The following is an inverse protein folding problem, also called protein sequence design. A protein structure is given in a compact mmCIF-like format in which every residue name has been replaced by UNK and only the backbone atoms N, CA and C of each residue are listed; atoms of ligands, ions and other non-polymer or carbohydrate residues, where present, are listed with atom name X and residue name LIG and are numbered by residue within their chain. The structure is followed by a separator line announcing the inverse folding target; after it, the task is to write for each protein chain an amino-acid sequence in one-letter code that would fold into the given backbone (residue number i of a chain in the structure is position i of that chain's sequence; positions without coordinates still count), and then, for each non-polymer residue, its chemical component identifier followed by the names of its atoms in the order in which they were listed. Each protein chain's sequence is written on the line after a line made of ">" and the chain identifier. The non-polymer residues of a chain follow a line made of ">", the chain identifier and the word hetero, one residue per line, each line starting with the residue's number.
data_IF_249497948597
#
_entry.id   IF_249497948597
#
_cell.length_a   1.000
_cell.length_b   1.000
_cell.length_c   1.000
_cell.angle_alpha   90.00
_cell.angle_beta   90.00
_cell.angle_gamma   90.00
#
_symmetry.space_group_name_H-M   'P 1'
#
loop_
_entity.id
_entity.type
_entity.pdbx_description
1 polymer ?
#
# COMPACT_ATOMS: atom_id res chain seq x y z
N UNK A 1 6.57 -6.64 30.95
CA UNK A 1 5.87 -5.48 31.75
C UNK A 1 5.70 -4.68 30.78
N UNK A 2 4.16 -3.92 30.83
CA UNK A 2 3.60 -3.06 29.78
C UNK A 2 4.19 -1.63 30.29
N UNK A 3 4.79 -1.31 28.87
CA UNK A 3 5.84 0.47 29.16
C UNK A 3 4.46 1.05 28.79
N UNK A 4 4.16 1.83 29.91
CA UNK A 4 3.03 2.90 29.83
C UNK A 4 3.30 4.38 30.43
N UNK A 5 3.23 5.37 28.89
CA UNK A 5 2.99 6.73 29.34
C UNK A 5 1.84 7.28 29.30
N UNK A 6 2.18 8.80 30.35
CA UNK A 6 0.81 9.65 30.04
C UNK A 6 1.05 10.87 29.75
N UNK A 7 0.57 10.91 28.34
CA UNK A 7 0.69 12.15 27.68
C UNK A 7 -0.32 13.45 27.83
N UNK A 8 -0.08 14.57 29.16
CA UNK A 8 -1.40 15.46 29.29
C UNK A 8 -1.08 16.52 28.07
N UNK A 9 -2.63 16.56 27.44
CA UNK A 9 -2.72 17.79 26.73
C UNK A 9 -3.69 18.37 27.42
N UNK A 10 -3.39 19.61 27.69
CA UNK A 10 -4.15 20.38 28.19
C UNK A 10 -5.47 20.79 27.54
N UNK A 11 -5.74 20.67 26.30
CA UNK A 11 -6.72 21.12 25.53
C UNK A 11 -6.62 20.07 24.51
N UNK A 12 -7.30 18.88 24.73
CA UNK A 12 -7.10 17.34 23.54
C UNK A 12 -8.35 18.00 22.81
N UNK A 13 -7.77 17.25 21.78
CA UNK A 13 -9.43 17.67 20.59
C UNK A 13 -10.07 16.04 20.87
N UNK A 14 -10.91 16.05 21.15
CA UNK A 14 -12.25 15.59 21.00
C UNK A 14 -13.52 15.40 20.23
N UNK A 15 -13.52 16.33 19.61
CA UNK A 15 -14.08 17.04 18.51
C UNK A 15 -14.00 16.07 16.88
N UNK A 16 -14.92 15.22 16.88
CA UNK A 16 -14.57 14.69 15.57
C UNK A 16 -15.48 15.75 14.37
N UNK A 17 -14.57 15.64 13.01
CA UNK A 17 -14.93 16.69 11.62
C UNK A 17 -16.41 16.55 11.62
N UNK A 18 -16.72 17.32 11.14
CA UNK A 18 -18.45 17.30 10.53
C UNK A 18 -19.24 16.56 9.84
N UNK A 19 -20.41 16.22 9.85
CA UNK A 19 -20.96 15.25 8.98
C UNK A 19 -20.69 16.29 7.55
N UNK A 20 -21.10 15.52 6.75
CA UNK A 20 -21.64 15.36 4.82
C UNK A 20 -22.96 15.78 5.12
N UNK A 21 -23.20 17.46 4.13
CA UNK A 21 -24.36 17.58 4.41
C UNK A 21 -24.15 18.20 2.56
N UNK A 22 -23.78 18.02 1.83
CA UNK A 22 -23.57 18.41 0.78
C UNK A 22 -22.63 17.37 -0.16
N UNK A 23 -23.05 16.93 -1.02
CA UNK A 23 -21.89 16.09 -2.04
C UNK A 23 -22.84 16.61 -3.74
N UNK A 24 -21.25 17.44 -4.23
CA UNK A 24 -21.56 17.38 -5.85
C UNK A 24 -20.52 16.34 -6.44
N UNK A 25 -21.03 15.98 -7.42
CA UNK A 25 -19.99 14.72 -8.48
C UNK A 25 -20.07 15.21 -9.84
N UNK A 26 -19.12 15.50 -10.26
CA UNK A 26 -19.12 16.06 -11.89
C UNK A 26 -18.24 15.16 -12.71
N UNK A 27 -18.31 14.66 -13.99
CA UNK A 27 -17.76 13.42 -14.66
C UNK A 27 -17.40 14.45 -15.84
N UNK A 28 -16.09 14.84 -16.72
CA UNK A 28 -15.61 14.90 -17.50
C UNK A 28 -14.80 14.14 -18.54
N UNK A 29 -14.52 14.03 -20.02
CA UNK A 29 -14.01 13.60 -20.95
C UNK A 29 -15.16 12.59 -21.95
N UNK A 30 -15.13 13.01 -23.32
CA UNK A 30 -15.80 12.21 -24.12
C UNK A 30 -15.82 10.89 -23.62
N UNK A 31 -16.73 9.71 -24.81
CA UNK A 31 -17.19 8.49 -24.66
C UNK A 31 -15.81 7.70 -25.06
N UNK A 32 -15.05 8.18 -25.48
CA UNK A 32 -13.64 7.58 -26.06
C UNK A 32 -12.71 8.07 -25.20
N UNK A 33 -12.60 9.08 -24.50
CA UNK A 33 -11.85 9.56 -23.63
C UNK A 33 -11.49 9.07 -22.22
N UNK A 34 -10.13 9.10 -21.22
CA UNK A 34 -10.23 9.14 -19.85
C UNK A 34 -10.99 10.04 -19.70
N UNK A 35 -11.94 9.54 -18.29
CA UNK A 35 -13.12 10.44 -16.95
C UNK A 35 -12.11 11.28 -15.63
N UNK A 36 -12.01 12.54 -16.47
CA UNK A 36 -12.12 12.83 -14.65
C UNK A 36 -12.91 12.81 -14.23
N UNK A 37 -13.02 12.69 -13.08
CA UNK A 37 -14.71 13.05 -11.88
C UNK A 37 -14.20 13.74 -10.65
N UNK A 38 -14.67 14.48 -10.78
CA UNK A 38 -14.22 15.67 -9.61
C UNK A 38 -15.30 15.68 -8.30
N UNK A 39 -15.25 15.76 -7.37
CA UNK A 39 -15.45 15.58 -6.60
C UNK A 39 -15.44 16.22 -5.31
N UNK A 40 -16.82 17.22 -4.91
CA UNK A 40 -16.57 18.47 -3.45
C UNK A 40 -17.85 17.60 -2.54
N UNK A 41 -17.53 18.12 -1.50
CA UNK A 41 -17.67 17.63 -0.34
C UNK A 41 -18.05 18.89 0.50
N UNK A 42 -19.26 19.26 1.19
CA UNK A 42 -19.07 20.40 2.45
C UNK A 42 -19.90 19.81 3.73
N UNK A 43 -18.91 20.05 4.80
CA UNK A 43 -19.65 19.48 6.08
C UNK A 43 -20.21 20.33 6.88
N UNK A 44 -20.83 19.54 7.82
CA UNK A 44 -22.13 20.55 9.03
C UNK A 44 -20.92 21.07 9.86
N UNK A 45 -20.16 21.99 9.79
CA UNK A 45 -18.99 22.72 10.28
C UNK A 45 -19.45 23.98 10.52
N UNK A 46 -19.30 24.63 12.00
CA UNK A 46 -20.03 26.14 12.10
C UNK A 46 -18.94 26.71 12.37
N UNK A 47 -17.26 26.31 12.57
CA UNK A 47 -15.94 26.73 12.89
C UNK A 47 -14.93 25.73 12.34
N UNK A 48 -14.30 26.12 10.79
CA UNK A 48 -13.60 24.73 10.33
C UNK A 48 -12.54 24.40 11.05
N UNK A 49 -11.87 25.36 12.60
CA UNK A 49 -10.81 25.44 13.01
C UNK A 49 -10.93 24.75 14.04
N UNK A 50 -12.55 24.10 14.30
CA UNK A 50 -12.88 23.29 15.66
C UNK A 50 -13.14 21.98 14.67
N UNK A 51 -14.28 21.80 14.06
CA UNK A 51 -14.60 20.60 13.03
C UNK A 51 -14.83 20.84 12.09
N UNK A 52 -13.63 21.20 11.45
CA UNK A 52 -13.23 21.19 9.86
C UNK A 52 -12.11 19.85 9.87
N UNK A 53 -11.93 20.03 8.25
CA UNK A 53 -11.12 18.18 8.22
C UNK A 53 -10.09 18.82 7.00
N UNK A 54 -9.25 17.75 7.27
CA UNK A 54 -7.76 18.17 6.54
C UNK A 54 -7.77 17.19 5.41
N UNK A 55 -8.90 15.60 5.38
CA UNK A 55 -8.70 14.79 4.44
C UNK A 55 -10.19 14.31 4.22
N UNK A 56 -10.64 13.64 2.88
CA UNK A 56 -11.69 13.45 2.64
C UNK A 56 -11.68 12.01 2.06
N UNK A 57 -11.44 10.86 2.16
CA UNK A 57 -11.39 9.31 1.72
C UNK A 57 -12.28 8.60 1.09
N UNK A 58 -12.67 8.50 0.07
CA UNK A 58 -13.85 7.67 -0.51
C UNK A 58 -13.57 6.31 -1.25
N UNK A 59 -13.87 5.98 -1.53
CA UNK A 59 -13.82 4.91 -2.88
C UNK A 59 -15.50 4.71 -3.41
N UNK A 60 -14.93 4.63 -5.04
CA UNK A 60 -16.40 3.58 -5.60
C UNK A 60 -16.11 2.73 -5.89
N UNK A 61 -16.89 1.46 -6.48
CA UNK A 61 -17.18 0.14 -6.80
C UNK A 61 -18.02 0.38 -8.04
N UNK A 62 -17.87 -0.17 -9.35
CA UNK A 62 -18.56 -0.73 -10.09
C UNK A 62 -19.37 -2.12 -9.93
N UNK A 63 -20.51 -2.11 -10.59
CA UNK A 63 -21.27 -3.62 -10.71
C UNK A 63 -20.36 -5.35 -10.61
N UNK A 64 -19.19 -4.81 -11.19
CA UNK A 64 -18.24 -6.05 -11.05
C UNK A 64 -17.50 -5.77 -10.19
N UNK A 65 -17.19 -5.02 -9.08
CA UNK A 65 -16.52 -4.96 -8.23
C UNK A 65 -15.06 -4.46 -8.25
N UNK A 66 -15.03 -3.82 -9.83
CA UNK A 66 -13.85 -2.88 -10.05
C UNK A 66 -13.66 -1.66 -9.09
N UNK A 67 -13.07 -0.85 -8.49
CA UNK A 67 -12.72 0.18 -7.68
C UNK A 67 -11.78 1.22 -8.01
N UNK A 68 -12.28 2.58 -7.54
CA UNK A 68 -11.66 3.73 -7.67
C UNK A 68 -11.54 4.45 -6.79
N UNK A 69 -10.38 5.30 -6.10
CA UNK A 69 -10.38 5.81 -4.64
C UNK A 69 -10.35 7.19 -5.31
N UNK A 70 -11.11 8.43 -4.58
CA UNK A 70 -11.09 9.87 -4.22
C UNK A 70 -10.71 10.24 -3.18
N UNK A 71 -9.34 11.21 -3.20
CA UNK A 71 -8.81 11.90 -1.96
C UNK A 71 -9.12 13.47 -1.99
N UNK A 72 -9.94 13.86 -1.03
CA UNK A 72 -10.21 15.58 -1.22
C UNK A 72 -9.55 15.97 -0.30
N UNK A 73 -9.09 16.91 -0.61
CA UNK A 73 -8.49 18.24 0.47
C UNK A 73 -9.01 19.33 0.59
N UNK A 74 -8.26 20.43 1.77
CA UNK A 74 -9.35 21.58 2.13
C UNK A 74 -8.86 22.36 0.67
N UNK A 75 -10.43 23.15 0.55
CA UNK A 75 -10.46 24.15 -0.82
C UNK A 75 -9.31 25.03 -0.33
N UNK A 76 -9.63 25.52 0.88
CA UNK A 76 -8.65 27.00 1.31
C UNK A 76 -8.08 26.35 2.72
N UNK A 77 -6.70 26.65 2.48
CA UNK A 77 -5.86 26.46 3.44
C UNK A 77 -5.41 25.03 3.80
N UNK A 78 -5.14 24.55 4.97
CA UNK A 78 -5.04 23.55 5.55
C UNK A 78 -5.84 22.56 6.42
N UNK A 79 -6.97 23.23 6.57
CA UNK A 79 -8.13 22.41 7.26
C UNK A 79 -9.31 23.46 6.87
N UNK A 80 -10.75 22.89 6.46
CA UNK A 80 -11.77 23.66 5.86
C UNK A 80 -12.94 22.55 6.10
N UNK A 81 -14.49 23.36 5.96
CA UNK A 81 -15.20 22.37 5.71
C UNK A 81 -16.06 22.03 3.92
N UNK A 82 -14.70 22.59 3.26
CA UNK A 82 -15.34 22.66 1.90
C UNK A 82 -13.79 22.10 1.79
N UNK A 83 -14.11 20.22 1.20
CA UNK A 83 -13.26 19.58 0.62
C UNK A 83 -13.31 19.38 -1.11
N UNK A 84 -12.32 19.27 -1.72
CA UNK A 84 -12.44 18.76 -3.44
C UNK A 84 -11.44 17.84 -3.78
N UNK A 85 -11.60 17.12 -4.62
CA UNK A 85 -10.68 16.10 -5.32
C UNK A 85 -11.21 15.44 -6.59
N UNK A 86 -10.57 14.64 -6.73
CA UNK A 86 -10.51 14.25 -8.64
C UNK A 86 -9.74 12.91 -8.35
N UNK A 87 -10.27 12.13 -9.10
CA UNK A 87 -9.25 10.83 -9.88
C UNK A 87 -10.08 10.90 -11.00
N UNK A 88 -8.88 10.08 -11.91
CA UNK A 88 -8.98 9.66 -13.46
C UNK A 88 -9.41 8.39 -13.51
N UNK A 89 -9.92 8.04 -14.37
CA UNK A 89 -10.73 6.37 -14.82
C UNK A 89 -10.39 6.74 -16.11
N UNK A 90 -9.88 5.54 -16.78
CA UNK A 90 -9.65 5.45 -18.33
C UNK A 90 -10.72 4.66 -18.34
N UNK A 91 -10.44 5.30 -20.12
CA UNK A 91 -11.69 5.36 -20.97
C UNK A 91 -11.62 3.39 -21.20
N UNK A 92 -11.23 2.73 -20.51
CA UNK A 92 -11.44 1.58 -20.57
C UNK A 92 -11.70 1.36 -19.17
N UNK A 93 -12.64 1.80 -18.22
CA UNK A 93 -13.35 1.43 -16.88
C UNK A 93 -14.63 1.10 -17.40
N UNK A 94 -14.86 0.31 -16.61
CA UNK A 94 -16.86 -0.34 -16.87
C UNK A 94 -17.73 0.65 -16.59
N UNK A 95 -18.42 0.26 -17.97
CA UNK A 95 -19.45 1.89 -18.04
C UNK A 95 -20.53 1.38 -17.19
N UNK A 96 -21.14 2.04 -16.62
CA UNK A 96 -22.32 2.07 -16.19
C UNK A 96 -22.77 2.68 -14.45
N UNK A 97 -23.20 2.51 -13.63
CA UNK A 97 -22.85 2.84 -12.49
C UNK A 97 -22.37 2.41 -11.54
N UNK A 98 -21.37 3.39 -10.89
CA UNK A 98 -20.09 3.63 -10.08
C UNK A 98 -21.01 4.19 -8.55
N UNK A 99 -20.57 3.13 -7.60
CA UNK A 99 -21.89 3.52 -6.45
C UNK A 99 -20.66 3.97 -5.05
N UNK A 100 -20.94 5.28 -5.05
CA UNK A 100 -19.54 5.63 -3.87
C UNK A 100 -20.38 4.40 -2.52
N UNK A 101 -18.55 3.94 -1.76
CA UNK A 101 -18.74 3.36 -0.42
C UNK A 101 -19.33 4.32 0.74
N UNK A 102 -18.18 3.90 1.77
CA UNK A 102 -18.26 4.73 2.74
C UNK A 102 -17.09 6.07 2.89
N UNK A 103 -17.42 6.86 3.23
CA UNK A 103 -16.51 8.25 3.33
C UNK A 103 -15.82 8.34 4.82
N UNK A 104 -14.54 8.26 4.52
CA UNK A 104 -13.76 8.78 5.91
C UNK A 104 -12.90 9.74 6.29
N UNK A 105 -13.41 10.55 6.87
CA UNK A 105 -12.95 12.03 7.12
C UNK A 105 -12.03 12.29 8.36
N UNK A 106 -10.90 12.70 8.42
CA UNK A 106 -9.85 13.15 9.12
C UNK A 106 -9.79 14.60 9.63
N UNK A 107 -10.15 14.89 10.80
CA UNK A 107 -9.26 16.29 11.52
C UNK A 107 -8.08 16.41 11.05
N UNK A 108 -7.39 17.20 11.97
CA UNK A 108 -5.77 17.42 11.83
C UNK A 108 -5.52 16.92 12.81
N UNK A 109 -5.98 16.56 14.12
CA UNK A 109 -5.36 15.77 15.17
C UNK A 109 -5.84 13.87 14.85
N UNK A 110 -6.31 13.50 13.73
CA UNK A 110 -6.43 12.17 13.08
C UNK A 110 -8.09 11.48 13.79
N UNK A 111 -8.52 12.42 14.39
CA UNK A 111 -10.38 11.90 14.81
C UNK A 111 -10.49 11.92 13.18
N UNK A 112 -11.34 10.27 13.40
CA UNK A 112 -12.22 9.88 12.15
C UNK A 112 -13.73 9.92 12.36
N UNK A 113 -14.47 10.32 11.03
CA UNK A 113 -15.58 10.30 11.27
C UNK A 113 -15.63 9.27 10.12
N UNK A 114 -16.50 8.07 10.18
CA UNK A 114 -17.21 7.14 9.49
C UNK A 114 -18.73 7.75 8.78
N UNK A 115 -18.94 8.11 7.02
CA UNK A 115 -19.77 8.35 6.78
C UNK A 115 -20.26 6.90 6.16
N UNK A 116 -21.17 6.15 6.01
CA UNK A 116 -21.76 5.21 5.05
C UNK A 116 -22.71 5.63 3.87
N UNK A 117 -22.97 5.09 2.90
CA UNK A 117 -23.67 5.11 1.96
C UNK A 117 -25.47 5.01 2.54
N UNK A 118 -25.68 5.15 2.94
CA UNK A 118 -26.80 5.02 3.63
C UNK A 118 -27.46 6.55 3.77
N UNK A 119 -26.37 7.52 3.84
CA UNK A 119 -26.68 9.01 4.59
C UNK A 119 -25.77 9.89 3.18
N UNK A 120 -24.85 8.90 2.63
CA UNK A 120 -24.69 10.15 1.44
C UNK A 120 -24.58 9.93 0.01
N UNK A 121 -25.22 8.27 -0.20
CA UNK A 121 -25.78 7.59 -1.13
C UNK A 121 -25.48 8.21 -2.21
N UNK A 122 -24.00 8.36 -2.71
CA UNK A 122 -23.82 9.36 -4.74
C UNK A 122 -23.60 8.10 -5.04
N UNK A 123 -24.29 8.10 -6.63
CA UNK A 123 -23.90 7.06 -7.48
C UNK A 123 -23.37 8.13 -8.87
N UNK A 124 -22.77 7.94 -9.64
CA UNK A 124 -22.01 8.51 -10.76
C UNK A 124 -21.77 7.29 -11.95
N UNK A 125 -22.48 7.98 -13.64
CA UNK A 125 -22.65 7.33 -14.66
C UNK A 125 -21.37 8.01 -15.36
N UNK A 126 -20.70 6.55 -15.61
CA UNK A 126 -19.09 6.57 -16.84
C UNK A 126 -19.86 5.94 -17.97
N UNK A 127 -20.13 6.41 -19.06
CA UNK A 127 -19.73 6.03 -20.09
C UNK A 127 -18.76 5.79 -20.94
N UNK A 128 -18.44 4.34 -21.19
CA UNK A 128 -17.28 3.79 -21.97
C UNK A 128 -17.20 2.68 -23.33
N UNK A 129 -17.71 3.22 -24.44
CA UNK A 129 -18.08 2.43 -25.29
C UNK A 129 -16.96 0.84 -25.30
N UNK A 130 -15.39 1.49 -25.05
CA UNK A 130 -14.39 1.12 -24.99
C UNK A 130 -14.01 0.07 -23.81
N UNK A 131 -14.99 -0.03 -22.82
CA UNK A 131 -14.51 -0.74 -21.54
C UNK A 131 -14.42 -2.27 -21.81
N UNK A 132 -13.13 -2.14 -21.12
CA UNK A 132 -12.81 -4.10 -20.63
C UNK A 132 -13.02 -4.49 -19.11
N UNK A 133 -13.80 -5.52 -19.34
CA UNK A 133 -14.12 -5.73 -18.09
C UNK A 133 -13.16 -7.52 -17.73
N UNK A 134 -12.33 -7.73 -18.76
CA UNK A 134 -11.61 -9.06 -18.38
C UNK A 134 -10.52 -8.66 -17.77
N UNK A 135 -10.42 -9.16 -16.23
CA UNK A 135 -9.05 -9.48 -15.51
C UNK A 135 -7.74 -10.31 -16.20
N UNK A 136 -6.53 -9.51 -16.11
CA UNK A 136 -5.17 -10.10 -16.73
C UNK A 136 -5.42 -11.52 -16.06
N UNK A 137 -5.24 -12.33 -17.38
CA UNK A 137 -4.89 -14.08 -16.66
C UNK A 137 -3.79 -14.23 -16.73
N UNK A 138 -3.26 -15.12 -15.50
CA UNK A 138 -2.71 -15.52 -15.32
C UNK A 138 -1.80 -17.04 -16.09
N UNK A 139 -0.61 -16.47 -17.13
CA UNK A 139 -0.08 -18.01 -17.71
C UNK A 139 0.95 -18.93 -16.87
N UNK A 140 1.92 -17.79 -16.35
CA UNK A 140 3.11 -18.77 -15.90
C UNK A 140 3.79 -17.54 -15.12
N UNK A 141 4.61 -18.19 -13.92
CA UNK A 141 5.95 -17.60 -13.48
C UNK A 141 7.24 -18.23 -13.62
N UNK A 142 8.86 -17.95 -13.47
CA UNK A 142 9.46 -18.49 -13.11
C UNK A 142 9.90 -17.54 -12.22
N UNK A 143 11.00 -18.26 -11.19
CA UNK A 143 12.20 -17.92 -10.13
C UNK A 143 13.69 -18.25 -10.70
N UNK A 144 14.62 -17.63 -10.34
CA UNK A 144 15.99 -17.64 -10.67
C UNK A 144 16.67 -16.72 -9.54
N UNK A 145 18.06 -17.62 -9.01
CA UNK A 145 18.56 -16.47 -8.20
C UNK A 145 19.69 -15.72 -9.65
N UNK A 146 20.05 -14.45 -9.33
CA UNK A 146 20.78 -14.08 -9.99
C UNK A 146 21.80 -12.97 -9.86
N UNK A 147 23.01 -13.08 -9.83
CA UNK A 147 23.93 -12.10 -9.62
C UNK A 147 24.31 -10.95 -10.52
N UNK A 148 24.82 -9.74 -9.57
CA UNK A 148 24.89 -8.70 -10.81
C UNK A 148 25.07 -7.48 -9.93
N UNK A 149 25.03 -6.37 -10.43
CA UNK A 149 25.01 -5.16 -9.82
C UNK A 149 23.50 -4.34 -10.12
N UNK A 150 22.77 -3.89 -8.83
CA UNK A 150 21.97 -3.74 -8.82
C UNK A 150 21.72 -2.16 -7.65
N UNK A 151 20.47 -1.07 -8.15
CA UNK A 151 19.90 0.16 -7.53
C UNK A 151 19.09 -0.53 -6.72
N UNK A 152 19.05 -0.48 -5.41
CA UNK A 152 18.37 -1.57 -4.31
C UNK A 152 17.40 0.30 -3.45
N UNK A 153 16.24 -0.03 -3.63
CA UNK A 153 15.45 0.77 -2.66
C UNK A 153 15.26 0.62 -1.44
N UNK A 154 14.21 1.31 -0.36
CA UNK A 154 14.57 0.75 0.96
C UNK A 154 13.54 -0.92 1.62
N UNK A 155 12.87 -1.26 0.47
CA UNK A 155 11.89 -1.89 0.13
C UNK A 155 12.67 -3.54 -0.23
N UNK A 156 14.10 -3.05 -0.47
CA UNK A 156 14.81 -4.14 -0.93
C UNK A 156 14.54 -4.69 -2.49
N UNK A 157 13.56 -3.98 -2.87
CA UNK A 157 13.42 -4.09 -4.47
C UNK A 157 14.77 -3.32 -5.41
N UNK A 158 14.95 -4.50 -6.37
CA UNK A 158 16.34 -4.12 -6.81
C UNK A 158 16.26 -3.83 -8.62
N UNK A 159 16.66 -2.73 -8.92
CA UNK A 159 16.80 -2.54 -10.47
C UNK A 159 18.29 -2.94 -11.51
N UNK A 160 18.70 -3.87 -11.95
CA UNK A 160 19.77 -4.49 -12.75
C UNK A 160 20.10 -2.69 -13.39
N UNK A 161 21.61 -2.69 -12.92
CA UNK A 161 22.52 -1.06 -12.65
C UNK A 161 23.37 -1.41 -13.16
N UNK A 162 24.71 -0.90 -14.26
CA UNK A 162 25.71 -0.83 -14.36
C UNK A 162 26.89 -0.09 -13.14
N UNK A 163 25.63 1.04 -12.80
CA UNK A 163 26.12 1.65 -11.47
C UNK A 163 25.62 1.48 -10.41
N UNK A 164 24.82 0.38 -9.89
CA UNK A 164 24.38 -0.40 -8.96
C UNK A 164 25.77 -0.92 -7.94
N UNK A 165 24.60 -1.11 -6.60
CA UNK A 165 25.49 -2.74 -6.09
C UNK A 165 25.57 -3.47 -6.29
N UNK A 166 27.09 -4.27 -6.14
CA UNK A 166 27.07 -5.62 -6.45
C UNK A 166 26.36 -6.82 -5.93
N UNK A 167 25.87 -7.79 -5.78
CA UNK A 167 25.33 -8.84 -5.18
C UNK A 167 24.02 -9.46 -5.73
N UNK A 168 23.29 -10.04 -4.95
CA UNK A 168 22.85 -11.75 -5.35
C UNK A 168 21.06 -10.82 -5.45
N UNK A 169 20.41 -11.14 -6.22
CA UNK A 169 18.94 -11.21 -6.09
C UNK A 169 18.10 -11.94 -6.59
N UNK A 170 16.47 -11.87 -6.23
CA UNK A 170 15.75 -13.06 -6.89
C UNK A 170 15.29 -12.57 -7.65
N UNK A 171 15.37 -12.89 -8.62
CA UNK A 171 14.22 -12.55 -9.94
C UNK A 171 13.08 -13.46 -10.11
N UNK A 172 12.12 -12.85 -10.03
CA UNK A 172 10.73 -13.02 -10.34
C UNK A 172 10.12 -13.02 -11.88
N UNK A 173 10.00 -13.97 -12.61
CA UNK A 173 9.15 -13.50 -14.01
C UNK A 173 7.82 -13.96 -13.77
N UNK A 174 6.56 -13.46 -14.34
CA UNK A 174 5.59 -13.64 -14.49
C UNK A 174 5.35 -13.48 -15.54
N UNK A 175 4.19 -13.91 -16.45
CA UNK A 175 3.58 -14.09 -17.68
C UNK A 175 2.06 -14.33 -17.42
N UNK A 176 1.30 -12.94 -18.39
CA UNK A 176 -0.14 -12.43 -18.11
C UNK A 176 -0.44 -12.31 -19.81
N UNK A 177 -1.36 -12.68 -19.64
CA UNK A 177 -2.55 -12.31 -20.92
C UNK A 177 -3.56 -11.24 -20.60
N UNK A 178 -3.08 -9.86 -21.13
CA UNK A 178 -3.57 -8.41 -20.87
C UNK A 178 -3.43 -7.30 -22.09
N UNK A 179 -3.92 -7.63 -22.45
CA UNK A 179 -3.98 -6.65 -24.06
C UNK A 179 -4.10 -5.23 -23.40
N UNK A 180 -4.62 -4.87 -22.36
CA UNK A 180 -4.39 -3.11 -22.04
C UNK A 180 -3.43 -3.06 -21.11
N UNK A 181 -2.51 -2.00 -20.52
CA UNK A 181 -1.50 -1.67 -19.63
C UNK A 181 -1.72 -2.05 -18.50
N UNK A 182 -0.96 -2.42 -17.95
CA UNK A 182 -0.57 -3.35 -16.38
C UNK A 182 0.00 -1.81 -15.45
N UNK A 183 -0.72 -1.59 -14.48
CA UNK A 183 -0.72 -0.57 -13.22
C UNK A 183 -0.33 -0.75 -12.14
N UNK A 184 -0.48 -2.20 -11.53
CA UNK A 184 -0.22 -2.16 -10.50
C UNK A 184 0.32 -4.05 -10.66
N UNK A 185 1.50 -4.06 -9.51
CA UNK A 185 1.72 -5.37 -10.16
C UNK A 185 2.89 -6.00 -8.55
N UNK A 186 3.04 -6.49 -7.94
CA UNK A 186 3.58 -7.09 -6.97
C UNK A 186 3.44 -8.62 -6.50
N UNK A 187 4.52 -9.25 -6.06
CA UNK A 187 4.38 -10.53 -5.92
C UNK A 187 4.99 -10.62 -4.23
N UNK A 188 4.29 -11.36 -3.47
CA UNK A 188 4.68 -11.77 -2.11
C UNK A 188 5.33 -12.75 -2.09
N UNK A 189 6.51 -12.41 -1.11
CA UNK A 189 7.64 -13.64 -0.69
C UNK A 189 7.66 -13.83 0.66
N UNK A 190 7.09 -15.01 1.60
CA UNK A 190 7.92 -15.19 2.77
C UNK A 190 9.31 -15.46 2.83
N UNK A 191 9.97 -15.44 3.79
CA UNK A 191 11.47 -15.49 4.15
C UNK A 191 11.43 -16.39 5.66
N UNK A 192 12.55 -17.13 5.64
CA UNK A 192 12.61 -17.59 7.25
C UNK A 192 13.00 -16.96 8.32
N UNK A 193 11.94 -16.93 9.39
CA UNK A 193 12.33 -16.62 10.49
C UNK A 193 12.76 -17.07 11.39
N UNK A 194 13.92 -16.88 11.69
CA UNK A 194 15.16 -17.52 12.96
C UNK A 194 14.62 -17.79 14.00
N UNK A 195 13.64 -16.68 14.82
CA UNK A 195 12.79 -17.08 16.14
C UNK A 195 11.44 -17.54 15.82
N UNK A 196 11.25 -18.28 14.72
CA UNK A 196 9.72 -19.30 14.42
C UNK A 196 8.50 -18.48 14.92
N UNK A 197 8.56 -17.49 15.49
CA UNK A 197 7.10 -16.57 15.99
C UNK A 197 6.19 -16.06 15.41
N UNK A 198 6.71 -15.46 14.15
CA UNK A 198 6.45 -15.00 13.31
C UNK A 198 6.88 -15.06 11.79
N UNK A 199 5.82 -14.87 10.80
CA UNK A 199 6.60 -15.16 9.17
C UNK A 199 6.95 -13.72 8.68
N UNK A 200 7.79 -13.50 8.60
CA UNK A 200 8.41 -12.44 7.42
C UNK A 200 8.34 -12.58 6.37
N UNK A 201 7.62 -11.39 5.70
CA UNK A 201 7.12 -11.52 4.50
C UNK A 201 8.18 -10.05 3.65
N UNK A 202 8.10 -9.94 2.64
CA UNK A 202 8.20 -9.06 1.93
C UNK A 202 7.61 -8.91 0.56
N UNK A 203 7.32 -7.75 0.02
CA UNK A 203 6.45 -7.76 -1.84
C UNK A 203 7.75 -7.35 -2.78
N UNK A 204 7.61 -7.90 -3.99
CA UNK A 204 8.57 -7.18 -4.60
C UNK A 204 7.85 -6.60 -6.06
N UNK A 205 7.31 -5.20 -6.05
CA UNK A 205 7.13 -4.17 -7.56
C UNK A 205 7.21 -5.65 -8.82
N UNK A 206 6.72 -5.45 -9.97
CA UNK A 206 6.72 -6.51 -10.76
C UNK A 206 6.98 -5.00 -12.18
N UNK A 207 7.75 -5.20 -13.10
CA UNK A 207 7.25 -4.04 -14.17
C UNK A 207 7.38 -4.76 -15.53
N UNK A 208 6.51 -4.50 -16.50
CA UNK A 208 6.27 -4.99 -17.84
C UNK A 208 7.72 -4.87 -18.23
N UNK A 209 8.04 -5.70 -18.78
CA UNK A 209 9.13 -5.49 -19.95
C UNK A 209 8.91 -4.96 -20.77
N UNK A 210 7.57 -4.95 -21.94
CA UNK A 210 6.86 -4.46 -22.98
C UNK A 210 6.09 -4.36 -22.68
N UNK A 211 4.93 -3.29 -22.33
CA UNK A 211 3.35 -2.96 -22.50
C UNK A 211 2.71 -2.97 -23.52
N UNK A 212 3.01 -2.84 -24.84
CA UNK A 212 3.02 -3.06 -26.19
C UNK A 212 1.90 -4.70 -26.54
N UNK A 213 3.05 -5.18 -25.81
CA UNK A 213 2.24 -6.76 -26.10
C UNK A 213 1.23 -7.18 -25.52
N UNK A 214 0.38 -8.21 -25.89
CA UNK A 214 -0.63 -8.61 -25.56
C UNK A 214 -0.63 -9.37 -24.26
N UNK A 215 0.59 -10.15 -24.42
CA UNK A 215 1.51 -11.86 -23.50
C UNK A 215 2.84 -9.92 -22.97
N UNK A 216 1.91 -9.95 -21.64
CA UNK A 216 3.19 -9.25 -20.86
C UNK A 216 4.02 -9.72 -19.78
N UNK A 217 5.17 -9.98 -20.50
CA UNK A 217 6.17 -10.63 -18.66
C UNK A 217 6.67 -9.29 -18.45
N UNK A 218 6.50 -9.49 -16.87
CA UNK A 218 6.47 -9.30 -15.95
C UNK A 218 8.11 -9.32 -14.87
N UNK A 219 8.43 -8.65 -14.60
CA UNK A 219 9.96 -9.08 -13.67
C UNK A 219 10.25 -8.07 -12.44
N UNK A 220 10.36 -8.49 -11.72
CA UNK A 220 10.80 -7.95 -10.23
C UNK A 220 11.85 -8.62 -9.86
N UNK A 221 12.95 -7.91 -9.03
CA UNK A 221 13.73 -8.41 -8.09
C UNK A 221 14.01 -7.94 -6.39
N UNK A 222 13.80 -8.98 -5.98
CA UNK A 222 14.62 -8.99 -4.58
C UNK A 222 15.82 -8.77 -4.33
N UNK A 223 16.79 -7.96 -3.95
CA UNK A 223 17.95 -8.26 -3.71
C UNK A 223 18.33 -8.62 -2.28
N UNK A 224 19.06 -9.38 -2.14
CA UNK A 224 19.70 -10.27 -1.07
C UNK A 224 20.95 -9.82 0.09
N UNK A 225 20.30 -9.10 0.91
CA UNK A 225 21.93 -8.91 1.47
C UNK A 225 22.42 -9.96 2.21
N UNK A 226 23.32 -9.74 2.19
CA UNK A 226 24.52 -10.51 3.51
C UNK A 226 24.40 -11.30 4.66
N UNK A 227 23.13 -10.11 5.41
CA UNK A 227 22.90 -10.35 6.32
C UNK A 227 22.01 -10.96 6.33
N UNK A 228 20.83 -11.24 5.04
CA UNK A 228 19.60 -11.17 5.60
C UNK A 228 19.70 -13.01 5.75
N UNK A 229 18.29 -13.62 6.28
CA UNK A 229 18.03 -15.02 7.16
C UNK A 229 18.74 -16.03 6.24
N UNK A 230 19.30 -17.42 6.28
CA UNK A 230 19.58 -17.94 5.46
C UNK A 230 18.06 -19.30 5.61
N UNK A 231 17.99 -19.97 3.88
CA UNK A 231 17.12 -20.60 4.46
C UNK A 231 16.02 -20.43 2.59
N UNK A 232 15.25 -21.03 2.89
CA UNK A 232 14.24 -21.18 1.42
C UNK A 232 13.26 -19.67 1.60
N UNK A 233 13.12 -19.06 0.72
CA UNK A 233 12.66 -17.61 0.09
C UNK A 233 11.25 -18.31 -0.60
N UNK A 234 9.85 -18.32 0.26
CA UNK A 234 8.78 -18.60 -0.45
C UNK A 234 7.99 -18.16 -1.01
N UNK A 235 7.55 -18.26 -2.45
CA UNK A 235 6.17 -17.86 -3.06
C UNK A 235 5.17 -17.76 -2.58
N UNK A 236 4.12 -16.71 -2.23
CA UNK A 236 3.04 -16.66 -1.80
C UNK A 236 1.83 -16.49 -2.49
N UNK A 237 2.08 -15.47 -2.97
CA UNK A 237 0.96 -14.54 -3.66
C UNK A 237 1.12 -13.78 -5.24
N UNK A 238 0.92 -13.39 -5.93
CA UNK A 238 0.75 -12.61 -6.51
C UNK A 238 -0.53 -11.31 -7.30
N UNK A 239 -0.30 -10.57 -7.33
CA UNK A 239 -1.42 -9.39 -7.70
C UNK A 239 -0.77 -8.86 -9.23
N UNK A 240 -1.98 -8.74 -10.06
CA UNK A 240 -1.96 -7.64 -11.28
C UNK A 240 -3.11 -6.66 -11.48
N UNK A 241 -3.23 -5.66 -12.06
CA UNK A 241 -3.69 -4.87 -11.97
C UNK A 241 -3.35 -4.24 -13.50
N UNK A 242 -5.28 -3.57 -14.14
CA UNK A 242 -4.74 -3.01 -15.33
C UNK A 242 -5.71 -1.69 -15.15
N UNK A 243 -5.05 -1.16 -16.34
CA UNK A 243 -5.65 0.48 -16.67
C UNK A 243 -7.37 0.61 -16.33
N UNK A 244 -8.28 -0.72 -16.78
CA UNK A 244 -9.64 -0.62 -16.91
C UNK A 244 -10.06 -0.54 -15.29
N UNK A 245 -9.38 -0.84 -14.36
CA UNK A 245 -8.89 -1.60 -12.73
C UNK A 245 -9.31 -2.60 -12.59
N UNK A 246 -9.58 -3.35 -13.67
CA UNK A 246 -9.21 -4.65 -13.00
C UNK A 246 -8.47 -5.52 -12.56
N UNK A 247 -8.68 -6.58 -11.92
CA UNK A 247 -7.38 -7.16 -10.92
C UNK A 247 -7.32 -8.99 -10.97
N UNK A 248 -5.98 -9.42 -10.72
CA UNK A 248 -5.93 -10.42 -10.94
C UNK A 248 -5.10 -11.33 -9.60
N UNK A 249 -5.52 -12.16 -9.26
CA UNK A 249 -4.71 -12.98 -8.12
C UNK A 249 -3.69 -14.34 -8.49
N UNK A 250 -2.72 -14.39 -8.14
CA UNK A 250 -2.79 -15.83 -8.17
C UNK A 250 -2.12 -16.25 -6.69
N UNK A 251 -2.46 -17.31 -6.15
CA UNK A 251 -2.10 -17.98 -5.21
C UNK A 251 -0.89 -18.98 -5.63
N UNK A 252 -0.04 -18.84 -4.72
CA UNK A 252 1.01 -20.23 -4.74
C UNK A 252 1.11 -21.13 -3.60
N UNK A 253 0.51 -22.54 -3.69
CA UNK A 253 -0.05 -23.60 -3.09
C UNK A 253 0.94 -24.40 -3.50
N UNK A 254 1.37 -25.67 -2.39
CA UNK A 254 1.79 -27.18 -2.52
C UNK A 254 1.11 -27.88 -3.65
N UNK A 255 0.06 -27.90 -3.36
CA UNK A 255 -1.02 -28.85 -4.08
C UNK A 255 -2.04 -28.37 -4.89
N UNK A 256 -2.54 -27.90 -6.15
CA UNK A 256 -3.42 -27.13 -6.48
C UNK A 256 -4.70 -27.72 -6.29
N UNK A 257 -4.69 -28.58 -6.25
CA UNK A 257 -5.83 -29.71 -6.23
C UNK A 257 -6.58 -29.95 -4.90
N UNK A 258 -5.80 -28.52 -3.75
CA UNK A 258 -6.51 -28.53 -2.23
C UNK A 258 -6.47 -27.48 -2.09
N UNK A 259 -6.91 -26.78 -3.04
CA UNK A 259 -7.11 -24.88 -3.14
C UNK A 259 -8.92 -24.81 -3.38
N UNK A 260 -9.08 -24.35 -2.08
CA UNK A 260 -10.76 -24.61 -1.99
C UNK A 260 -11.70 -22.92 -2.73
N UNK A 261 -10.45 -22.23 -3.00
CA UNK A 261 -11.11 -21.35 -4.22
C UNK A 261 -10.66 -20.90 -5.60
N UNK A 262 -10.37 -22.02 -6.13
CA UNK A 262 -9.84 -21.85 -7.63
C UNK A 262 -10.87 -21.91 -8.82
N UNK A 263 -11.97 -21.82 -8.13
CA UNK A 263 -13.37 -21.28 -9.04
C UNK A 263 -13.63 -19.97 -9.15
N UNK A 264 -12.48 -18.99 -8.44
CA UNK A 264 -12.47 -17.72 -8.68
C UNK A 264 -12.46 -17.02 -9.41
N UNK A 265 -13.23 -16.65 -10.47
CA UNK A 265 -12.93 -15.88 -11.80
C UNK A 265 -11.61 -14.98 -11.83
N UNK A 266 -10.86 -14.01 -10.25
CA UNK A 266 -9.86 -13.49 -11.00
C UNK A 266 -8.70 -13.84 -9.88
N UNK A 267 -8.93 -15.13 -9.41
CA UNK A 267 -7.67 -15.79 -8.62
C UNK A 267 -7.16 -17.56 -9.18
N UNK A 268 -6.00 -17.08 -9.65
CA UNK A 268 -5.49 -17.85 -10.15
C UNK A 268 -4.63 -19.03 -9.04
N UNK A 269 -4.57 -20.26 -9.38
CA UNK A 269 -3.67 -21.21 -8.41
C UNK A 269 -2.65 -21.69 -9.50
N UNK A 270 -0.98 -21.34 -8.46
CA UNK A 270 -0.13 -21.95 -9.12
C UNK A 270 0.84 -23.17 -8.30
N UNK A 271 1.60 -24.26 -8.81
CA UNK A 271 2.21 -24.60 -8.13
C UNK A 271 3.59 -23.79 -7.28
N UNK A 272 3.56 -23.71 -5.90
CA UNK A 272 4.36 -22.89 -5.41
C UNK A 272 6.11 -23.27 -5.56
N UNK A 273 6.76 -22.54 -5.63
CA UNK A 273 8.15 -22.27 -5.75
C UNK A 273 8.97 -21.76 -4.50
N UNK A 274 9.99 -22.01 -4.50
CA UNK A 274 11.14 -21.17 -3.11
C UNK A 274 12.16 -21.48 -3.41
N UNK A 275 13.15 -20.96 -3.43
CA UNK A 275 14.54 -20.48 -3.07
C UNK A 275 14.90 -20.50 -2.13
N UNK A 276 16.46 -21.51 -2.26
CA UNK A 276 17.35 -21.44 -0.83
C UNK A 276 18.32 -20.39 -1.13
N UNK A 277 18.80 -19.59 -0.28
CA UNK A 277 19.62 -18.73 -0.61
C UNK A 277 20.38 -18.89 0.78
N UNK A 278 21.83 -18.54 0.65
CA UNK A 278 22.93 -18.78 1.46
C UNK A 278 23.45 -17.48 2.03
N UNK A 279 23.55 -17.28 2.95
CA UNK A 279 24.03 -15.45 2.79
C UNK A 279 25.77 -15.61 4.06
N UNK A 280 26.44 -14.82 3.51
CA UNK A 280 27.47 -14.92 4.30
C UNK A 280 27.93 -15.07 5.89
N UNK A 281 27.06 -13.58 6.60
CA UNK A 281 26.56 -12.84 7.66
C UNK A 281 25.12 -12.98 8.01
N UNK A 282 24.73 -14.02 8.42
CA UNK A 282 23.13 -13.83 8.72
C UNK A 282 23.36 -13.34 10.19
N UNK A 283 22.07 -12.42 10.03
CA UNK A 283 21.78 -11.20 11.13
C UNK A 283 20.37 -11.75 11.48
N UNK A 284 20.17 -12.93 12.65
CA UNK A 284 19.63 -14.09 13.34
C UNK A 284 19.39 -13.27 14.46
N UNK A 285 19.83 -12.53 14.72
CA UNK A 285 19.48 -12.20 16.87
C UNK A 285 18.73 -10.82 16.44
N UNK A 286 17.98 -10.46 17.63
CA UNK A 286 16.72 -9.85 17.85
C UNK A 286 17.87 -8.23 18.23
N UNK A 287 17.37 -7.27 18.20
CA UNK A 287 18.19 -6.19 18.77
C UNK A 287 17.51 -6.20 20.14
N UNK A 288 18.02 -6.06 21.63
CA UNK A 288 17.83 -5.92 22.64
C UNK A 288 17.67 -4.57 23.73
N UNK A 289 16.30 -3.88 23.59
CA UNK A 289 16.12 -2.75 24.47
C UNK A 289 16.19 -2.79 25.82
N UNK A 290 17.89 -1.64 25.93
CA UNK A 290 17.53 -1.77 27.57
C UNK A 290 15.74 -0.83 28.44
N UNK A 291 15.38 -1.91 29.03
CA UNK A 291 13.93 -0.86 29.29
C UNK A 291 14.20 -0.44 30.56
N UNK A 292 15.38 -0.89 31.16
CA UNK A 292 15.47 0.54 32.37
C UNK A 292 16.38 1.55 32.16
N UNK A 293 16.73 2.07 30.61
CA UNK A 293 17.10 3.48 30.29
C UNK A 293 16.01 4.05 29.36
N UNK A 294 14.73 3.53 29.45
CA UNK A 294 14.14 4.11 28.24
C UNK A 294 13.21 5.60 28.60
N UNK A 295 13.49 6.55 28.29
CA UNK A 295 12.73 7.97 28.63
C UNK A 295 11.73 8.26 27.80
N UNK A 296 10.65 9.14 28.16
CA UNK A 296 9.39 9.71 27.19
C UNK A 296 9.48 11.05 27.96
N UNK A 297 9.59 12.03 26.73
CA UNK A 297 9.62 13.53 27.39
C UNK A 297 8.55 14.27 26.14
N UNK A 298 7.24 13.95 26.82
CA UNK A 298 5.99 14.86 26.10
C UNK A 298 6.53 16.48 26.38
N UNK A 299 6.47 17.27 24.62
CA UNK A 299 6.50 18.79 25.27
C UNK A 299 5.71 19.59 24.06
N UNK A 300 5.15 20.47 24.51
CA UNK A 300 4.57 21.09 23.28
C UNK A 300 5.45 21.55 22.60
N UNK A 301 5.30 21.64 20.79
CA UNK A 301 5.69 22.37 20.01
C UNK A 301 6.01 23.78 19.79
N UNK A 302 5.01 24.12 20.51
CA UNK A 302 5.23 25.80 20.56
C UNK A 302 4.84 25.96 22.30
N UNK A 303 5.60 26.26 23.09
CA UNK A 303 5.63 26.61 24.60
C UNK A 303 4.16 27.92 24.68
N UNK A 304 4.01 28.89 23.89
CA UNK A 304 3.02 30.07 23.60
C UNK A 304 1.46 29.68 23.24
N UNK A 305 1.13 28.49 22.44
CA UNK A 305 0.36 27.71 22.07
C UNK A 305 0.42 26.12 22.58
N UNK A 306 0.30 26.43 23.63
CA UNK A 306 -0.19 24.84 24.57
C UNK A 306 -0.72 23.85 23.81
N UNK A 307 -1.76 24.12 23.00
CA UNK A 307 -3.11 23.24 22.80
C UNK A 307 -2.62 23.19 21.00
N UNK A 308 -1.47 22.87 20.70
CA UNK A 308 -1.18 22.60 19.45
C UNK A 308 -0.50 21.54 19.35
N UNK A 309 0.65 21.06 18.52
CA UNK A 309 1.05 19.94 18.35
C UNK A 309 2.08 19.53 19.78
N UNK A 310 1.91 18.47 20.07
CA UNK A 310 2.69 18.01 21.56
C UNK A 310 3.34 17.13 20.77
N UNK A 311 4.88 17.08 20.95
CA UNK A 311 6.35 16.09 20.30
C UNK A 311 6.45 15.38 21.96
N UNK A 312 6.41 14.03 21.62
CA UNK A 312 6.78 13.24 22.21
C UNK A 312 8.31 12.54 22.03
N UNK A 313 9.63 12.60 22.49
CA UNK A 313 10.65 12.46 22.10
C UNK A 313 11.02 11.53 23.05
N UNK A 314 10.63 9.95 22.68
CA UNK A 314 11.03 8.28 23.42
C UNK A 314 12.86 8.58 22.78
N UNK A 315 13.30 8.43 24.13
CA UNK A 315 14.69 7.73 24.32
C UNK A 315 14.83 6.49 24.71
N UNK A 316 15.80 5.56 24.04
CA UNK A 316 16.13 4.31 24.60
C UNK A 316 17.14 4.10 24.32
N UNK A 317 17.95 2.97 25.05
CA UNK A 317 19.25 2.44 24.51
C UNK A 317 18.45 0.90 23.49
N UNK A 318 19.13 1.04 22.30
CA UNK A 318 19.12 -0.61 21.85
C UNK A 318 20.47 -1.20 21.73
N UNK A 319 20.32 -2.12 21.54
CA UNK A 319 21.49 -2.71 22.00
C UNK A 319 21.67 -4.15 20.30
N UNK A 320 21.87 -4.17 19.47
CA UNK A 320 22.33 -5.20 18.57
C UNK A 320 23.62 -5.59 18.61
N UNK A 321 23.53 -7.30 19.04
CA UNK A 321 24.62 -7.94 19.01
C UNK A 321 24.68 -9.01 18.32
N UNK A 322 24.71 -8.83 16.71
CA UNK A 322 25.13 -9.05 15.84
C UNK A 322 26.95 -9.69 15.98
N UNK A 323 26.66 -11.33 15.26
CA UNK A 323 28.35 -12.02 15.74
C UNK A 323 29.14 -11.07 15.05
N UNK A 324 29.10 -10.15 14.11
CA UNK A 324 29.83 -9.33 12.81
C UNK A 324 29.86 -7.69 13.01
N UNK A 325 30.35 -7.49 14.19
CA UNK A 325 30.27 -5.95 14.28
C UNK A 325 30.31 -4.84 13.18
N UNK A 326 31.11 -5.53 11.92
CA UNK A 326 31.04 -4.48 10.75
C UNK A 326 29.69 -4.75 10.00
N UNK A 327 28.78 -5.46 10.32
CA UNK A 327 27.39 -5.34 9.91
C UNK A 327 26.36 -5.16 10.56
N UNK A 328 26.75 -4.86 12.13
CA UNK A 328 25.81 -4.29 13.23
C UNK A 328 24.76 -3.12 12.77
N UNK A 329 24.22 -3.10 11.61
CA UNK A 329 23.26 -1.90 11.12
C UNK A 329 22.47 -1.71 12.11
N UNK A 330 22.83 0.11 12.82
CA UNK A 330 22.42 0.23 13.91
C UNK A 330 20.88 0.14 13.92
N UNK A 331 20.36 0.40 14.82
CA UNK A 331 18.44 0.56 14.46
C UNK A 331 17.96 1.26 13.97
N UNK A 332 17.33 1.04 13.13
CA UNK A 332 16.66 1.80 11.83
C UNK A 332 15.90 2.76 12.67
N UNK A 333 15.61 3.86 12.72
CA UNK A 333 14.80 4.57 13.32
C UNK A 333 13.17 4.49 13.16
N UNK A 334 12.51 4.08 14.34
CA UNK A 334 11.30 3.80 14.84
C UNK A 334 10.03 5.21 14.16
#
# INVERSE_FOLDING_TARGET
>A
EDLTFTVYNLYPDYVFPGKIIELDLDVTGGPDEDKTVIMKVILDSEDPSIDGAVEVYTRFSSSIGTIFDIRLHPQNGTIDSILVGSATLSKYSKSGYWNMGSAKIYDQVRNARYENTSTVGAKLWIESPLEDIVPPKFIEYTTERVEGNFIVDNNHNATPSEDGTPGQAIKVTTKWEEPLNVTDNKIRIDYPNPNQSETYYTETGLVAVDQSQTRKEMEGYLFIKDYFPPGYYVFVQGYIGDEACNSSWVQFVDDVDDYPYADNINTFVAVRDSIYIETEFPDIVKPEIDENNITVVAEPTNAEAPNGETRADINFNARDRSDFPAHATGTSHL
#
